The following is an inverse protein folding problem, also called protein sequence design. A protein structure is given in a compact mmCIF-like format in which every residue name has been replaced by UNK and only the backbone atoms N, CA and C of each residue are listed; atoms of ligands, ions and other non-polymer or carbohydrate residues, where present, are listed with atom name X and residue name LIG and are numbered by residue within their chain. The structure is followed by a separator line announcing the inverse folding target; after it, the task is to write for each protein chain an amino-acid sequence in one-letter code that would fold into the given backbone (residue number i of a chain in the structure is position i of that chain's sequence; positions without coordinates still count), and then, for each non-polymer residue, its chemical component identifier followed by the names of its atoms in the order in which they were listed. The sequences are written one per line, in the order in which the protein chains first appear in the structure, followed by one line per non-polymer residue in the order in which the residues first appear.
data_IF_754016955321
#
_entry.id   IF_754016955321
#
_cell.length_a   1.000
_cell.length_b   1.000
_cell.length_c   1.000
_cell.angle_alpha   90.00
_cell.angle_beta   90.00
_cell.angle_gamma   90.00
#
_symmetry.space_group_name_H-M   'P 1'
#
loop_
_entity.id
_entity.type
_entity.pdbx_description
1 polymer ?
#
# COMPACT_ATOMS: atom_id res chain seq x y z
N UNK A 1 -17.95 18.59 8.40
CA UNK A 1 -18.28 18.12 7.56
C UNK A 1 -17.75 17.97 5.88
N UNK A 2 -17.44 19.56 5.94
CA UNK A 2 -16.64 20.11 4.49
C UNK A 2 -15.33 19.46 4.41
N UNK A 3 -14.32 20.12 5.33
CA UNK A 3 -13.01 19.11 5.83
C UNK A 3 -12.99 17.55 5.25
N UNK A 4 -14.03 16.96 5.52
CA UNK A 4 -13.95 15.34 4.93
C UNK A 4 -14.21 15.27 3.71
N UNK A 5 -14.58 15.96 2.46
CA UNK A 5 -15.15 15.73 1.52
C UNK A 5 -13.48 15.81 0.22
N UNK A 6 -12.44 17.07 0.84
CA UNK A 6 -11.73 17.26 0.61
C UNK A 6 -10.33 16.30 0.94
N UNK A 7 -10.49 15.99 2.05
CA UNK A 7 -9.20 15.08 2.58
C UNK A 7 -9.91 13.05 1.64
N UNK A 8 -11.01 13.29 1.39
CA UNK A 8 -11.12 11.88 0.40
C UNK A 8 -10.71 12.36 -0.71
N UNK A 9 -11.08 13.56 -1.40
CA UNK A 9 -10.54 13.89 -2.97
C UNK A 9 -8.52 13.90 -2.90
N UNK A 10 -8.08 14.37 -2.17
CA UNK A 10 -6.73 13.77 -1.73
C UNK A 10 -6.02 12.76 -1.37
N UNK A 11 -6.77 11.33 -0.94
CA UNK A 11 -6.88 10.37 -0.81
C UNK A 11 -7.23 9.56 -1.65
N UNK A 12 -8.15 10.13 -2.45
CA UNK A 12 -8.57 9.20 -4.04
C UNK A 12 -7.02 9.88 -4.82
N UNK A 13 -7.11 10.60 -5.33
CA UNK A 13 -5.69 11.03 -5.99
C UNK A 13 -4.27 10.64 -6.00
N UNK A 14 -4.33 10.27 -4.55
CA UNK A 14 -2.69 9.50 -3.70
C UNK A 14 -3.06 8.20 -4.14
N UNK A 15 -4.21 7.57 -4.01
CA UNK A 15 -4.45 5.96 -4.21
C UNK A 15 -4.38 5.75 -6.00
N UNK A 16 -4.98 6.28 -6.89
CA UNK A 16 -4.65 6.37 -7.82
C UNK A 16 -3.71 6.46 -8.53
N UNK A 17 -2.92 7.71 -8.10
CA UNK A 17 -2.06 8.50 -9.18
C UNK A 17 -0.18 7.73 -8.55
N UNK A 18 -0.64 7.42 -6.95
CA UNK A 18 0.59 7.06 -6.28
C UNK A 18 0.44 5.42 -5.64
N UNK A 19 -0.27 5.21 -5.09
CA UNK A 19 -0.33 4.28 -4.27
C UNK A 19 -0.61 2.99 -5.40
N UNK A 20 -1.55 3.00 -6.49
CA UNK A 20 -1.48 2.01 -6.94
C UNK A 20 -0.54 1.53 -8.17
N UNK A 21 0.35 2.59 -8.52
CA UNK A 21 1.03 2.20 -9.40
C UNK A 21 2.51 1.67 -8.74
N UNK A 22 2.88 2.07 -7.74
CA UNK A 22 3.74 1.49 -6.82
C UNK A 22 3.52 0.40 -6.13
N UNK A 23 2.56 -0.07 -5.88
CA UNK A 23 2.12 -1.14 -5.73
C UNK A 23 1.96 -2.42 -6.42
N UNK A 24 1.55 -2.31 -7.90
CA UNK A 24 1.60 -2.90 -8.86
C UNK A 24 3.21 -3.18 -9.59
N UNK A 25 3.72 -1.83 -9.07
CA UNK A 25 5.71 -2.83 -9.17
C UNK A 25 6.24 -3.33 -8.26
N UNK A 26 5.52 -3.54 -7.15
CA UNK A 26 6.27 -4.21 -6.11
C UNK A 26 5.59 -5.36 -6.00
N UNK A 27 4.26 -5.47 -6.50
CA UNK A 27 3.82 -6.81 -6.58
C UNK A 27 4.19 -7.90 -7.62
N UNK A 28 5.21 -7.26 -8.89
CA UNK A 28 5.95 -7.96 -9.85
C UNK A 28 7.02 -8.54 -9.18
N UNK A 29 7.59 -7.73 -8.03
CA UNK A 29 8.83 -8.32 -7.39
C UNK A 29 8.66 -9.22 -6.45
N UNK A 30 7.51 -9.26 -5.83
CA UNK A 30 7.27 -10.20 -4.55
C UNK A 30 6.49 -11.37 -5.59
N UNK A 31 5.92 -11.74 -6.20
CA UNK A 31 5.85 -12.72 -6.92
C UNK A 31 7.00 -13.70 -7.62
N UNK A 32 8.16 -12.98 -7.79
CA UNK A 32 9.43 -13.58 -7.50
C UNK A 32 10.53 -14.15 -6.83
N UNK A 33 9.95 -13.13 -5.52
CA UNK A 33 10.62 -13.68 -4.38
C UNK A 33 10.21 -14.40 -3.44
N UNK A 34 8.82 -14.90 -3.80
CA UNK A 34 7.71 -15.45 -2.86
C UNK A 34 8.58 -16.88 -3.08
N UNK A 35 9.05 -17.48 -4.50
CA UNK A 35 9.09 -18.68 -4.37
C UNK A 35 10.14 -19.07 -3.75
N UNK A 36 11.54 -17.86 -3.15
CA UNK A 36 12.71 -18.70 -2.30
C UNK A 36 12.31 -17.91 -1.43
N UNK A 37 11.38 -17.69 -0.53
CA UNK A 37 10.69 -17.28 1.02
C UNK A 37 11.55 -18.54 1.68
N UNK A 38 10.56 -19.76 1.26
CA UNK A 38 10.93 -21.14 1.78
C UNK A 38 12.64 -21.44 2.15
N UNK A 39 13.39 -20.96 0.94
CA UNK A 39 14.73 -21.25 1.16
C UNK A 39 15.70 -20.25 2.10
N UNK A 40 15.59 -19.00 2.11
CA UNK A 40 16.35 -18.01 2.65
C UNK A 40 15.18 -17.35 3.70
N UNK A 41 15.38 -17.29 5.04
CA UNK A 41 14.84 -16.44 5.92
C UNK A 41 14.68 -14.69 5.86
N UNK A 42 16.07 -14.66 4.93
CA UNK A 42 16.11 -12.67 4.54
C UNK A 42 15.39 -12.62 3.77
N UNK A 43 15.04 -13.44 2.63
CA UNK A 43 14.21 -13.34 1.74
C UNK A 43 12.75 -12.83 2.38
N UNK A 44 12.45 -13.92 3.47
CA UNK A 44 11.03 -13.80 4.35
C UNK A 44 10.53 -12.34 4.29
N UNK A 45 11.96 -11.61 5.09
CA UNK A 45 11.91 -10.44 5.66
C UNK A 45 11.22 -9.27 4.50
N UNK A 46 12.33 -9.24 3.45
CA UNK A 46 11.75 -8.76 2.15
C UNK A 46 10.74 -8.86 1.77
N UNK A 47 9.84 -10.36 1.35
CA UNK A 47 8.87 -10.77 1.06
C UNK A 47 7.41 -9.72 2.26
N UNK A 48 7.93 -10.00 2.82
CA UNK A 48 6.71 -9.65 4.47
C UNK A 48 6.86 -7.79 4.29
N UNK A 49 7.86 -7.47 3.77
CA UNK A 49 7.70 -5.84 3.97
C UNK A 49 7.24 -5.67 2.62
N UNK A 50 7.73 -6.11 1.61
CA UNK A 50 6.72 -5.71 -0.45
C UNK A 50 5.49 -6.22 0.07
N UNK A 51 5.07 -7.40 0.99
CA UNK A 51 3.38 -7.62 1.28
C UNK A 51 2.83 -6.50 1.75
N UNK A 52 3.67 -5.49 2.68
CA UNK A 52 2.85 -4.64 3.48
C UNK A 52 2.68 -3.63 2.53
N UNK A 53 3.79 -3.19 1.34
CA UNK A 53 3.78 -2.19 0.73
C UNK A 53 2.70 -2.87 -0.19
N UNK A 54 2.44 -3.48 -0.52
CA UNK A 54 1.33 -3.46 -1.91
C UNK A 54 0.03 -3.84 -1.37
N UNK A 55 -0.02 -3.72 -0.34
CA UNK A 55 -1.33 -3.55 0.49
C UNK A 55 -2.01 -2.36 1.12
N UNK A 56 -0.82 -1.62 0.79
CA UNK A 56 -1.16 -0.20 0.84
C UNK A 56 -2.02 0.01 0.52
N UNK A 57 -2.60 0.24 -1.02
CA UNK A 57 -3.85 0.64 -1.48
C UNK A 57 -5.08 0.36 -0.74
N UNK A 58 -4.65 -0.45 0.20
CA UNK A 58 -6.07 -0.94 0.78
C UNK A 58 -6.62 -0.06 1.78
N UNK A 59 -5.04 0.18 2.83
CA UNK A 59 -5.21 1.14 3.92
C UNK A 59 -5.50 2.59 3.22
N UNK A 60 -5.01 2.96 2.25
CA UNK A 60 -5.44 4.61 1.52
C UNK A 60 -6.73 4.30 1.15
N UNK A 61 -7.33 3.33 0.50
CA UNK A 61 -8.70 2.95 0.67
C UNK A 61 -9.55 3.12 1.82
N UNK A 62 -9.54 2.56 2.86
CA UNK A 62 -9.93 2.41 4.05
C UNK A 62 -9.92 4.12 4.51
N UNK A 63 -8.94 4.53 4.77
CA UNK A 63 -8.50 6.16 4.79
C UNK A 63 -9.70 7.05 3.79
N UNK A 64 -9.99 6.99 2.81
CA UNK A 64 -10.87 7.56 2.00
C UNK A 64 -12.24 7.63 2.22
N UNK A 65 -12.95 5.98 2.27
CA UNK A 65 -13.90 5.88 3.07
C UNK A 65 -14.69 6.53 4.58
N UNK A 66 -12.96 6.56 5.24
CA UNK A 66 -13.44 7.15 6.71
C UNK A 66 -13.33 8.12 7.00
N UNK A 67 -12.69 8.90 5.65
CA UNK A 67 -12.67 10.83 5.26
C UNK A 67 -11.12 10.75 6.99
N UNK A 68 -10.29 10.14 6.97
CA UNK A 68 -9.40 10.45 7.88
C UNK A 68 -8.65 11.11 7.36
N UNK A 69 -7.90 12.02 8.50
CA UNK A 69 -7.04 13.27 8.24
C UNK A 69 -5.52 12.94 8.23
N UNK A 70 -5.20 11.24 8.80
CA UNK A 70 -3.92 11.21 9.24
C UNK A 70 -3.46 10.28 7.78
N UNK A 71 -2.44 10.56 7.48
CA UNK A 71 -1.47 9.98 6.19
C UNK A 71 -1.86 8.48 6.48
N UNK A 72 -2.05 7.53 5.74
CA UNK A 72 -2.30 6.51 6.20
C UNK A 72 -1.35 5.97 5.58
N UNK A 73 0.15 5.86 6.62
CA UNK A 73 1.53 4.74 6.34
C UNK A 73 1.64 3.10 6.37
N UNK A 74 2.26 3.05 5.68
CA UNK A 74 2.57 0.97 5.30
C UNK A 74 3.27 0.57 6.05
N UNK A 75 3.79 1.00 7.41
CA UNK A 75 4.97 0.63 7.62
C UNK A 75 4.68 0.50 9.45
#
# INVERSE_FOLDING_TARGET
MASSILYNIIWLLLLVFIAWPISWFLAWWWCLLIAFEGVFPVVKQATDFLEKMISWPRTVGKAVLNGDKDFPMPW
#
